data_IF_780926271825
#
_entry.id   IF_780926271825
#
_cell.length_a   1.000
_cell.length_b   1.000
_cell.length_c   1.000
_cell.angle_alpha   90.00
_cell.angle_beta   90.00
_cell.angle_gamma   90.00
#
_symmetry.space_group_name_H-M   'P 1'
#
loop_
_entity.id
_entity.type
_entity.pdbx_description
1 polymer ?
#
# COMPACT_ATOMS: atom_id res chain seq x y z
N UNK A 1 -12.73 25.38 -19.93
CA UNK A 1 -12.32 25.31 -18.54
C UNK A 1 -12.60 23.77 -18.59
N UNK A 2 -11.90 23.10 -19.14
CA UNK A 2 -11.69 21.31 -19.05
C UNK A 2 -10.29 20.67 -18.40
N UNK A 3 -10.52 20.37 -17.34
CA UNK A 3 -9.61 19.70 -16.51
C UNK A 3 -9.83 18.27 -16.86
N UNK A 4 -9.60 17.67 -18.08
CA UNK A 4 -9.06 16.41 -18.40
C UNK A 4 -7.70 16.07 -17.22
N UNK A 5 -7.94 15.65 -16.24
CA UNK A 5 -7.01 15.60 -14.91
C UNK A 5 -6.57 14.51 -14.51
N UNK A 6 -7.20 12.90 -15.11
CA UNK A 6 -7.94 11.98 -14.96
C UNK A 6 -6.30 10.86 -14.41
N UNK A 7 -5.07 11.43 -15.10
CA UNK A 7 -4.37 10.48 -14.84
C UNK A 7 -3.17 11.25 -13.89
N UNK A 8 -3.00 11.31 -12.76
CA UNK A 8 -2.20 11.26 -11.55
C UNK A 8 -3.25 11.31 -10.02
N UNK A 9 -4.16 11.98 -10.29
CA UNK A 9 -4.95 11.84 -8.42
C UNK A 9 -4.98 10.36 -7.56
N UNK A 10 -4.26 8.99 -8.59
CA UNK A 10 -4.78 7.87 -7.66
C UNK A 10 -4.25 7.87 -6.72
N UNK A 11 -2.87 8.46 -5.61
CA UNK A 11 -2.80 8.38 -4.53
C UNK A 11 -3.10 9.75 -3.50
N UNK A 12 -4.10 10.80 -3.90
CA UNK A 12 -4.63 11.58 -3.13
C UNK A 12 -5.96 11.21 -2.74
N UNK A 13 -6.38 10.54 -2.27
CA UNK A 13 -8.00 10.37 -2.05
C UNK A 13 -7.68 10.55 -0.70
N UNK A 14 -8.61 11.10 0.40
CA UNK A 14 -8.70 10.75 1.71
C UNK A 14 -8.21 9.32 2.21
N UNK A 15 -8.81 8.38 1.85
CA UNK A 15 -8.91 6.88 1.56
C UNK A 15 -6.90 6.19 1.19
N UNK A 16 -6.51 6.60 0.26
CA UNK A 16 -5.30 6.81 -0.15
C UNK A 16 -4.22 7.12 1.10
N UNK A 17 -4.17 7.85 1.51
CA UNK A 17 -3.39 9.01 2.32
C UNK A 17 -3.61 7.97 3.68
N UNK A 18 -5.05 7.37 4.06
CA UNK A 18 -4.92 6.42 5.42
C UNK A 18 -4.34 5.03 5.01
N UNK A 19 -4.69 4.40 3.79
CA UNK A 19 -3.73 3.33 3.41
C UNK A 19 -2.60 3.33 3.90
N UNK A 20 -1.82 4.34 3.23
CA UNK A 20 -0.44 4.93 3.24
C UNK A 20 0.05 5.16 4.95
N UNK A 21 -0.62 5.98 5.52
CA UNK A 21 -0.15 6.65 6.90
C UNK A 21 -0.47 5.63 8.03
N UNK A 22 -1.88 5.40 7.81
CA UNK A 22 -1.96 4.07 9.04
C UNK A 22 -1.44 3.04 9.32
N UNK A 23 -1.37 2.86 10.63
CA UNK A 23 -0.79 1.58 10.84
C UNK A 23 -1.40 0.28 10.74
N UNK A 24 -1.44 -0.27 9.69
CA UNK A 24 -2.45 -1.23 8.91
C UNK A 24 -1.05 -3.33 9.05
N UNK A 25 -0.87 -3.95 9.87
CA UNK A 25 -0.62 -5.22 9.96
C UNK A 25 -1.08 -5.99 8.96
N UNK A 26 -0.33 -6.61 7.51
CA UNK A 26 -0.95 -7.26 6.66
C UNK A 26 -0.34 -9.04 7.14
N UNK A 27 -1.06 -9.97 6.79
CA UNK A 27 -0.69 -11.26 7.01
C UNK A 27 -1.83 -11.94 6.07
N UNK A 28 -0.66 -13.10 5.14
CA UNK A 28 -1.40 -13.64 4.25
C UNK A 28 -2.17 -15.23 5.10
N UNK A 29 -3.42 -14.95 4.83
CA UNK A 29 -3.94 -16.28 5.56
C UNK A 29 -4.44 -17.50 4.57
N UNK A 30 -4.17 -17.42 3.30
CA UNK A 30 -4.50 -18.39 2.21
C UNK A 30 -4.54 -17.62 0.87
N UNK A 31 -4.08 -18.31 -0.22
CA UNK A 31 -3.89 -17.74 -1.17
C UNK A 31 -4.42 -16.20 -2.27
N UNK A 32 -4.43 -15.25 -1.88
CA UNK A 32 -4.97 -14.38 -2.34
C UNK A 32 -6.01 -13.46 -1.32
N UNK A 33 -6.02 -14.16 -0.25
CA UNK A 33 -6.82 -13.67 1.01
C UNK A 33 -5.33 -13.45 1.87
N UNK A 34 -5.92 -11.86 2.60
CA UNK A 34 -5.15 -11.64 3.68
C UNK A 34 -6.01 -11.11 5.05
N UNK A 35 -5.44 -11.37 6.02
CA UNK A 35 -6.00 -10.66 7.37
C UNK A 35 -5.00 -9.23 7.56
N UNK A 36 -6.07 -8.26 7.80
CA UNK A 36 -5.65 -6.57 7.77
C UNK A 36 -5.79 -6.03 9.14
N UNK A 37 -4.63 -6.35 10.37
CA UNK A 37 -5.55 -5.76 11.66
C UNK A 37 -5.08 -4.38 11.55
N UNK A 38 -5.67 -3.28 11.53
CA UNK A 38 -5.84 -2.06 12.42
C UNK A 38 -5.23 -1.82 13.65
N UNK A 39 -5.12 -0.42 13.77
CA UNK A 39 -4.18 0.05 15.08
C UNK A 39 -5.27 -0.25 15.93
N UNK A 40 -6.32 -0.40 15.97
CA UNK A 40 -7.58 -0.23 17.11
C UNK A 40 -6.86 -2.06 17.37
N UNK A 41 -6.82 -2.91 16.71
CA UNK A 41 -6.73 -4.57 17.08
C UNK A 41 -7.86 -4.77 16.43
N UNK A 42 -8.25 -4.43 15.37
CA UNK A 42 -9.58 -4.68 14.62
C UNK A 42 -8.53 -5.82 13.38
N UNK A 43 -9.23 -6.94 13.45
CA UNK A 43 -9.17 -7.94 12.18
C UNK A 43 -10.18 -7.46 10.81
N UNK A 44 -9.61 -7.67 10.07
CA UNK A 44 -10.55 -7.52 8.92
C UNK A 44 -9.94 -8.36 7.52
N UNK A 45 -10.78 -9.23 6.51
CA UNK A 45 -10.22 -10.19 5.58
C UNK A 45 -10.21 -9.25 4.51
N UNK A 46 -9.45 -9.51 3.21
CA UNK A 46 -9.08 -8.58 2.43
C UNK A 46 -9.07 -10.12 1.32
N UNK A 47 -9.69 -10.18 0.13
CA UNK A 47 -9.68 -11.14 -0.98
C UNK A 47 -8.65 -9.82 -2.09
N UNK A 48 -7.19 -10.09 -2.54
CA UNK A 48 -7.11 -9.21 -3.07
C UNK A 48 -7.13 -9.11 -4.80
N UNK A 49 -8.03 -10.56 -4.77
CA UNK A 49 -8.00 -10.29 -6.92
C UNK A 49 -9.28 -9.62 -6.91
N UNK A 50 -10.66 -10.02 -6.04
CA UNK A 50 -11.96 -9.37 -6.06
C UNK A 50 -11.63 -7.42 -5.03
N UNK A 51 -10.35 -7.33 -4.97
CA UNK A 51 -10.28 -6.14 -4.01
C UNK A 51 -11.38 -6.21 -2.37
N UNK A 52 -12.02 -6.99 -2.31
CA UNK A 52 -13.31 -6.85 -1.99
C UNK A 52 -12.87 -7.15 -0.10
N UNK A 53 -13.33 -6.36 0.88
CA UNK A 53 -13.11 -6.15 2.16
C UNK A 53 -14.43 -6.22 3.37
N UNK A 54 -14.16 -7.15 4.36
CA UNK A 54 -15.04 -7.34 5.39
C UNK A 54 -15.27 -6.32 6.29
N UNK A 55 -14.23 -5.38 5.97
CA UNK A 55 -14.37 -4.36 6.83
C UNK A 55 -16.17 -3.14 6.47
N UNK A 56 -16.64 -2.49 7.54
CA UNK A 56 -17.52 -1.58 7.44
C UNK A 56 -17.90 -0.45 6.68
N UNK A 57 -16.19 0.08 5.63
CA UNK A 57 -16.51 1.27 4.80
C UNK A 57 -16.59 0.60 3.63
N UNK A 58 -16.33 -0.94 3.29
CA UNK A 58 -16.47 -2.06 2.33
C UNK A 58 -18.10 -2.67 1.98
N UNK A 59 -18.40 -3.11 2.86
CA UNK A 59 -19.58 -3.42 3.14
C UNK A 59 -20.55 -2.25 2.88
N UNK A 60 -20.78 -1.14 3.73
CA UNK A 60 -21.80 0.11 3.35
C UNK A 60 -21.65 1.23 2.71
N UNK A 61 -20.44 1.27 2.48
CA UNK A 61 -20.02 2.49 1.62
C UNK A 61 -19.34 2.18 -0.01
N UNK A 62 -18.89 0.52 -0.07
CA UNK A 62 -18.64 0.27 -1.20
C UNK A 62 -17.90 1.16 -2.78
N UNK A 63 -17.09 1.86 -2.32
CA UNK A 63 -16.58 3.18 -2.31
C UNK A 63 -15.38 2.80 -3.81
N UNK A 64 -15.86 3.93 -5.09
CA UNK A 64 -14.84 3.39 -6.26
C UNK A 64 -13.29 3.40 -6.05
N UNK A 65 -13.17 2.42 -6.22
CA UNK A 65 -11.24 2.03 -6.03
C UNK A 65 -11.12 1.57 -4.50
N UNK A 66 -12.29 1.17 -3.62
CA UNK A 66 -12.16 0.29 -2.77
C UNK A 66 -11.57 1.34 -1.46
N UNK A 67 -11.97 0.05 -0.25
CA UNK A 67 -11.71 0.36 0.81
C UNK A 67 -10.48 1.09 1.50
N UNK A 68 -9.84 1.48 2.42
CA UNK A 68 -8.38 1.61 2.62
C UNK A 68 -7.48 0.41 3.32
N UNK A 69 -8.45 -0.45 3.18
CA UNK A 69 -7.44 -2.04 3.30
C UNK A 69 -7.23 -2.63 2.18
N UNK A 70 -8.40 -2.62 1.42
CA UNK A 70 -7.83 -2.64 0.07
C UNK A 70 -6.61 -2.16 -0.84
N UNK A 71 -6.96 -0.58 -0.95
CA UNK A 71 -5.87 0.19 -1.20
C UNK A 71 -4.33 -0.17 -0.42
N UNK A 72 -4.28 -0.71 1.16
CA UNK A 72 -3.37 -1.22 1.29
C UNK A 72 -2.54 -2.73 0.69
N UNK A 73 -4.02 -3.00 0.41
CA UNK A 73 -3.39 -4.42 -0.40
C UNK A 73 -2.53 -4.68 -1.36
N UNK A 74 -3.36 -3.36 -2.07
CA UNK A 74 -2.60 -3.59 -3.87
C UNK A 74 -1.46 -2.50 -3.61
N UNK A 75 -1.02 -1.95 -3.13
CA UNK A 75 0.29 -1.59 -2.31
C UNK A 75 1.38 -2.21 -1.72
N UNK A 76 0.71 -2.94 -0.96
CA UNK A 76 1.72 -4.35 0.03
C UNK A 76 1.84 -5.62 -1.33
N UNK A 77 1.19 -5.41 -2.54
CA UNK A 77 1.23 -6.57 -3.42
C UNK A 77 2.17 -5.59 -4.55
N UNK A 78 2.77 -4.92 -4.17
CA UNK A 78 3.55 -3.61 -5.79
C UNK A 78 2.26 -3.91 -6.64
N UNK A 79 1.12 -3.63 -6.31
CA UNK A 79 0.02 -3.53 -7.55
C UNK A 79 0.21 -2.36 -7.86
N UNK A 80 0.22 -1.51 -7.12
CA UNK A 80 0.65 -0.38 -6.95
C UNK A 80 1.43 0.52 -7.11
N UNK A 81 2.30 1.46 -8.01
CA UNK A 81 3.39 2.07 -8.02
C UNK A 81 3.41 2.99 -7.34
N UNK A 82 4.10 3.25 -6.12
CA UNK A 82 4.21 4.35 -4.99
C UNK A 82 5.01 5.80 -5.96
N UNK A 83 4.28 6.63 -6.45
CA UNK A 83 5.29 8.16 -6.94
C UNK A 83 5.85 8.33 -6.42
N UNK A 84 7.32 8.74 -6.68
CA UNK A 84 8.70 9.02 -5.97
C UNK A 84 8.71 10.14 -5.61
N UNK A 85 7.53 11.14 -5.42
CA UNK A 85 7.62 12.77 -4.79
C UNK A 85 6.73 12.39 -3.63
N UNK A 86 6.52 11.10 -2.97
CA UNK A 86 5.22 10.80 -1.64
C UNK A 86 6.20 10.96 -0.67
N UNK A 87 6.00 11.32 0.29
CA UNK A 87 6.65 11.60 1.87
C UNK A 87 6.94 10.19 2.49
N UNK A 88 7.67 9.54 2.51
CA UNK A 88 8.19 8.17 2.91
C UNK A 88 8.26 8.00 4.79
N UNK A 89 8.56 9.41 5.33
CA UNK A 89 8.12 9.55 6.79
C UNK A 89 6.66 9.49 7.12
N UNK A 90 5.59 9.63 6.34
CA UNK A 90 4.13 9.47 6.55
C UNK A 90 3.73 8.33 6.87
N UNK A 91 4.88 6.97 6.19
CA UNK A 91 4.48 5.69 5.54
C UNK A 91 3.86 4.95 7.16
N UNK A 92 3.28 4.24 7.25
CA UNK A 92 3.34 2.82 8.29
C UNK A 92 4.97 2.30 7.85
N UNK A 93 5.33 2.61 9.31
CA UNK A 93 6.70 1.67 9.22
C UNK A 93 6.37 -0.11 8.49
N UNK A 94 5.08 -0.62 9.14
CA UNK A 94 5.28 -1.77 8.43
C UNK A 94 5.47 -1.68 6.95
N UNK A 95 4.39 -0.85 6.40
CA UNK A 95 4.33 -1.08 4.47
C UNK A 95 5.98 -0.94 4.34
N UNK A 96 6.74 0.27 4.98
CA UNK A 96 7.83 0.60 4.37
C UNK A 96 8.74 -0.76 4.54
N UNK A 97 9.06 -1.30 5.66
CA UNK A 97 9.73 -2.68 5.74
C UNK A 97 9.59 -3.43 4.51
N UNK A 98 7.84 -3.65 4.76
CA UNK A 98 7.54 -4.68 3.59
C UNK A 98 7.83 -4.43 2.32
N UNK A 99 7.80 -3.58 1.79
CA UNK A 99 8.15 -2.77 0.28
C UNK A 99 10.14 -2.71 0.29
N UNK A 100 10.48 -2.76 1.11
CA UNK A 100 12.45 -2.56 1.06
C UNK A 100 12.57 -1.34 0.78
N UNK A 101 11.86 -0.10 1.05
CA UNK A 101 11.68 1.11 1.09
C UNK A 101 12.63 1.80 1.62
N UNK A 102 13.95 1.77 1.03
CA UNK A 102 14.48 2.85 1.92
C UNK A 102 14.92 4.35 1.43
N UNK A 103 14.94 5.37 2.37
CA UNK A 103 15.15 6.53 1.59
C UNK A 103 16.18 6.33 1.14
N UNK A 104 16.58 6.44 0.11
CA UNK A 104 17.99 7.11 -0.66
C UNK A 104 18.36 8.41 -0.51
N UNK A 105 18.67 9.19 0.52
CA UNK A 105 19.58 10.65 0.10
C UNK A 105 20.24 10.88 -0.93
N UNK A 106 19.76 11.25 -2.21
CA UNK A 106 20.78 11.13 -3.35
C UNK A 106 21.49 12.88 -2.63
N UNK A 107 22.65 13.02 -3.02
CA UNK A 107 23.10 13.89 -2.88
C UNK A 107 23.21 15.20 -3.89
N UNK A 108 22.39 14.74 -4.92
CA UNK A 108 22.15 15.49 -5.93
C UNK A 108 20.74 16.09 -5.77
N UNK A 109 20.92 17.34 -5.81
CA UNK A 109 19.76 18.36 -5.49
C UNK A 109 18.93 18.10 -6.34
N UNK A 110 17.36 18.10 -6.08
CA UNK A 110 16.36 17.82 -6.82
C UNK A 110 16.65 15.96 -7.68
N UNK A 111 16.00 15.18 -6.81
CA UNK A 111 16.08 13.98 -7.40
C UNK A 111 16.10 12.85 -5.69
N UNK A 112 15.19 12.72 -5.63
CA UNK A 112 14.60 11.42 -4.97
C UNK A 112 14.45 9.96 -5.76
N UNK A 113 15.48 9.37 -6.08
CA UNK A 113 15.54 7.85 -6.80
C UNK A 113 14.90 6.57 -5.57
N UNK A 114 14.51 5.82 -6.19
CA UNK A 114 13.97 4.82 -5.58
C UNK A 114 14.73 3.64 -5.77
N UNK A 115 15.62 3.08 -5.21
CA UNK A 115 15.78 1.70 -5.44
C UNK A 115 15.01 0.35 -4.78
N UNK A 116 14.08 -0.73 -5.42
CA UNK A 116 13.71 -1.89 -5.16
C UNK A 116 14.80 -2.43 -4.84
N UNK A 117 15.23 -3.01 -3.56
CA UNK A 117 15.96 -4.03 -3.98
C UNK A 117 14.98 -5.48 -3.63
N UNK A 118 14.93 -6.24 -4.98
CA UNK A 118 14.36 -7.63 -4.84
C UNK A 118 15.19 -8.17 -3.80
N UNK A 119 14.17 -8.80 -3.02
CA UNK A 119 14.48 -10.06 -1.85
C UNK A 119 15.06 -11.40 -2.68
N UNK A 120 16.64 -11.40 -2.68
CA UNK A 120 17.58 -12.31 -2.99
C UNK A 120 16.95 -13.46 -2.84
N UNK A 121 16.51 -14.25 -3.94
CA UNK A 121 16.51 -15.79 -3.97
C UNK A 121 17.37 -16.85 -2.94
N UNK A 122 17.09 -17.05 -1.77
CA UNK A 122 18.24 -18.05 -1.10
C UNK A 122 18.54 -19.19 -1.76
N UNK A 123 18.83 -19.20 -2.75
CA UNK A 123 19.42 -20.85 -3.55
C UNK A 123 19.50 -21.81 -2.06
N UNK A 124 19.24 -22.76 -2.18
CA UNK A 124 19.14 -24.14 -1.32
C UNK A 124 20.49 -24.58 -1.96
N UNK A 125 21.80 -25.15 -1.06
CA UNK A 125 22.72 -25.83 -1.14
C UNK A 125 22.54 -27.07 -0.73
N UNK A 126 22.35 -28.36 -0.59
CA UNK A 126 22.36 -29.88 -0.04
C UNK A 126 23.48 -30.33 0.62
#
# INVERSE_FOLDING_TARGET
MSVDSGESLAMTAPRDVRALSELLAVYEFAPELYWVYSEEGREYTVDAETRACTCPDAQYNNPEGGCKHARRMALWRSDEQIPGWVNLEAFDPLLIEHLGLVCVRTNSGHGSSFQHFGNGEATADD
#
